data_IF_144481897580
#
_entry.id   IF_144481897580
#
_cell.length_a   1.000
_cell.length_b   1.000
_cell.length_c   1.000
_cell.angle_alpha   90.00
_cell.angle_beta   90.00
_cell.angle_gamma   90.00
#
_symmetry.space_group_name_H-M   'P 1'
#
loop_
_entity.id
_entity.type
_entity.pdbx_description
1 polymer ?
#
# COMPACT_ATOMS: atom_id res chain seq x y z
N UNK A 1 2.36 -11.96 9.02
CA UNK A 1 2.18 -13.15 8.38
C UNK A 1 2.14 -14.76 8.85
N UNK A 2 1.75 -14.96 9.79
CA UNK A 2 2.27 -15.99 10.99
C UNK A 2 0.88 -16.84 10.55
N UNK A 3 -0.27 -16.06 10.57
CA UNK A 3 -1.53 -16.87 9.96
C UNK A 3 -1.62 -17.27 8.61
N UNK A 4 -1.11 -16.81 7.78
CA UNK A 4 -0.93 -16.72 6.56
C UNK A 4 0.22 -16.46 5.45
N UNK A 5 1.11 -17.59 5.74
CA UNK A 5 2.72 -17.69 5.41
C UNK A 5 2.41 -17.39 3.73
N UNK A 6 1.85 -18.63 2.95
CA UNK A 6 1.53 -18.28 1.62
C UNK A 6 0.50 -17.16 1.04
N UNK A 7 0.60 -16.20 1.53
CA UNK A 7 -0.55 -15.07 1.08
C UNK A 7 0.54 -14.38 -0.57
N UNK A 8 -0.46 -14.22 -1.34
CA UNK A 8 0.17 -13.37 -2.45
C UNK A 8 0.64 -12.12 -2.49
N UNK A 9 -0.27 -11.49 -1.54
CA UNK A 9 0.06 -9.83 -0.96
C UNK A 9 0.75 -9.52 0.03
N UNK A 10 1.58 -8.86 0.43
CA UNK A 10 1.36 -8.49 1.79
C UNK A 10 0.29 -6.53 1.93
N UNK A 11 -0.41 -6.73 2.75
CA UNK A 11 -1.25 -5.81 2.85
C UNK A 11 -0.55 -4.83 3.49
N UNK A 12 0.37 -3.65 3.31
CA UNK A 12 1.15 -2.56 3.94
C UNK A 12 0.25 -1.39 4.32
N UNK A 13 -0.28 -1.61 6.05
CA UNK A 13 -1.60 -0.86 6.29
C UNK A 13 -0.41 0.47 6.33
N UNK A 14 0.55 0.54 6.84
CA UNK A 14 1.50 1.97 7.12
C UNK A 14 1.03 2.92 7.85
N UNK A 15 1.97 3.63 8.51
CA UNK A 15 1.61 4.32 10.10
C UNK A 15 0.54 5.45 10.07
N UNK A 16 0.20 5.95 9.21
CA UNK A 16 -1.14 6.71 8.85
C UNK A 16 -2.41 6.23 9.68
N UNK A 17 -2.99 5.33 9.09
CA UNK A 17 -3.57 4.52 9.69
C UNK A 17 -3.56 3.40 10.48
N UNK A 18 -2.13 3.34 11.07
CA UNK A 18 -2.08 2.62 12.21
C UNK A 18 -2.54 3.50 13.11
N UNK A 19 -1.85 4.57 13.33
CA UNK A 19 -2.10 5.39 14.60
C UNK A 19 -3.42 6.68 14.51
N UNK A 20 -3.76 6.87 13.63
CA UNK A 20 -4.88 7.93 12.99
C UNK A 20 -6.10 7.15 12.63
N UNK A 21 -7.71 7.16 13.99
CA UNK A 21 -8.33 6.76 14.00
C UNK A 21 -9.39 6.80 12.70
N UNK A 22 -9.32 8.31 12.41
CA UNK A 22 -9.69 8.43 11.26
C UNK A 22 -9.88 7.69 10.08
N UNK A 23 -8.63 7.30 9.57
CA UNK A 23 -8.40 6.59 8.64
C UNK A 23 -8.73 4.96 8.62
N UNK A 24 -8.93 4.30 9.77
CA UNK A 24 -9.65 3.17 9.99
C UNK A 24 -11.20 2.48 9.10
N UNK A 25 -12.06 3.48 9.11
CA UNK A 25 -13.15 3.35 8.16
C UNK A 25 -12.40 2.84 6.98
N UNK A 26 -11.46 4.07 6.41
CA UNK A 26 -10.64 3.10 4.90
C UNK A 26 -9.92 2.19 4.41
N UNK A 27 -9.00 1.54 5.55
CA UNK A 27 -8.58 0.44 5.48
C UNK A 27 -9.22 -0.65 5.48
N UNK A 28 -10.83 -0.71 6.70
CA UNK A 28 -11.48 -1.73 6.85
C UNK A 28 -12.52 -1.77 5.58
N UNK A 29 -12.55 -0.87 4.75
CA UNK A 29 -13.19 -0.91 3.20
C UNK A 29 -12.09 -1.43 2.38
N UNK A 30 -10.66 -1.07 2.20
CA UNK A 30 -9.90 -1.92 1.57
C UNK A 30 -9.56 -3.44 1.83
N UNK A 31 -9.76 -3.32 2.60
CA UNK A 31 -9.56 -4.89 3.80
C UNK A 31 -10.73 -5.99 3.22
N UNK A 32 -12.18 -4.85 2.88
CA UNK A 32 -13.65 -5.75 2.78
C UNK A 32 -13.83 -5.84 1.35
N UNK A 33 -13.04 -4.81 0.94
CA UNK A 33 -13.02 -5.52 -0.60
C UNK A 33 -12.18 -6.66 -1.02
N UNK A 34 -11.00 -6.37 -0.50
CA UNK A 34 -9.99 -7.44 -0.86
C UNK A 34 -10.75 -8.63 -0.82
N UNK A 35 -11.34 -8.97 0.66
CA UNK A 35 -11.85 -10.09 0.86
C UNK A 35 -12.80 -10.72 0.17
N UNK A 36 -13.74 -9.65 -0.63
CA UNK A 36 -14.97 -9.85 -1.12
C UNK A 36 -14.84 -10.24 -3.15
N UNK A 37 -13.61 -9.25 -2.98
CA UNK A 37 -12.77 -10.38 -4.51
C UNK A 37 -11.61 -11.51 -4.47
N UNK A 38 -11.52 -11.89 -2.70
CA UNK A 38 -11.24 -12.80 -2.74
C UNK A 38 -9.46 -12.95 -3.14
N UNK A 39 -8.92 -11.84 -2.78
CA UNK A 39 -7.81 -11.57 -3.12
C UNK A 39 -6.70 -12.29 -1.82
N UNK A 40 -5.61 -13.75 -1.84
CA UNK A 40 -4.62 -13.63 -1.11
C UNK A 40 -4.03 -12.33 -0.49
N UNK A 41 -4.27 -12.07 0.62
CA UNK A 41 -2.91 -11.16 1.55
C UNK A 41 -2.88 -11.37 2.88
N UNK A 42 -2.03 -10.56 3.01
CA UNK A 42 -1.69 -10.66 4.81
C UNK A 42 -1.36 -9.51 5.09
N UNK A 43 -1.00 -9.58 6.49
CA UNK A 43 -0.87 -7.73 7.19
C UNK A 43 0.44 -8.79 8.18
N UNK A 44 1.46 -7.83 8.71
CA UNK A 44 2.27 -7.75 9.26
C UNK A 44 2.03 -7.47 11.13
N UNK A 45 0.63 -7.04 10.85
CA UNK A 45 0.05 -6.42 12.19
C UNK A 45 1.20 -5.63 13.38
N UNK A 46 1.55 -5.75 14.21
CA UNK A 46 2.31 -5.54 15.52
C UNK A 46 3.84 -5.10 14.54
N UNK A 47 4.04 -5.99 14.08
CA UNK A 47 5.59 -6.21 12.90
C UNK A 47 5.70 -5.00 11.91
N UNK A 48 4.65 -4.56 11.89
CA UNK A 48 4.51 -3.78 11.14
C UNK A 48 5.02 -2.16 11.98
N UNK A 49 6.41 -1.56 11.04
CA UNK A 49 6.85 -0.52 11.34
C UNK A 49 6.71 0.64 10.13
N UNK A 50 6.91 2.24 10.51
CA UNK A 50 6.92 2.86 9.81
C UNK A 50 8.04 2.63 8.51
N UNK A 51 7.98 2.82 7.25
CA UNK A 51 9.27 2.61 6.30
C UNK A 51 10.04 3.87 5.90
N UNK A 52 9.76 4.72 6.65
CA UNK A 52 10.93 5.50 7.37
C UNK A 52 10.80 7.23 6.04
N UNK A 53 9.68 7.02 5.12
CA UNK A 53 9.55 8.21 4.71
C UNK A 53 9.54 9.55 5.23
N UNK A 54 8.97 9.93 6.18
CA UNK A 54 9.00 11.07 7.06
C UNK A 54 10.41 11.52 7.34
N UNK A 55 10.96 10.42 7.69
CA UNK A 55 12.36 10.50 8.25
C UNK A 55 13.48 11.22 6.54
N UNK A 56 12.97 10.42 5.47
CA UNK A 56 13.80 11.34 4.67
C UNK A 56 13.23 12.33 3.89
N UNK A 57 11.74 12.68 3.94
CA UNK A 57 11.45 13.94 3.37
C UNK A 57 11.93 15.08 4.28
N UNK A 58 12.48 14.77 5.39
CA UNK A 58 12.80 15.86 6.55
C UNK A 58 14.83 16.23 6.41
N UNK A 59 15.00 15.05 5.46
CA UNK A 59 16.61 15.28 5.20
C UNK A 59 17.19 14.21 6.31
N UNK A 60 16.43 13.59 7.03
CA UNK A 60 17.34 12.61 8.07
C UNK A 60 17.86 11.25 7.48
N UNK A 61 18.53 11.24 6.36
CA UNK A 61 19.01 10.11 5.66
C UNK A 61 19.10 8.67 6.07
N UNK A 62 20.18 9.39 7.50
CA UNK A 62 21.06 8.47 8.50
C UNK A 62 19.42 7.56 9.27
N UNK A 63 18.63 8.04 9.29
CA UNK A 63 17.20 7.55 10.18
C UNK A 63 16.53 6.65 9.14
N UNK A 64 16.47 7.59 7.80
CA UNK A 64 15.75 6.54 6.42
C UNK A 64 16.34 5.15 6.41
N UNK A 65 17.56 5.25 5.80
CA UNK A 65 18.26 4.12 5.89
C UNK A 65 18.20 3.01 7.28
N UNK A 66 19.00 3.78 8.05
CA UNK A 66 18.28 2.73 9.62
C UNK A 66 16.69 2.08 9.34
N UNK A 67 16.08 2.64 9.09
CA UNK A 67 14.70 2.15 9.41
C UNK A 67 14.54 1.55 8.18
N UNK A 68 14.64 1.81 6.30
CA UNK A 68 14.64 0.79 5.25
C UNK A 68 14.90 -0.41 5.10
N UNK A 69 16.71 -0.42 5.62
CA UNK A 69 17.08 -1.34 6.16
C UNK A 69 16.74 -2.64 7.24
N UNK A 70 16.10 -2.21 8.06
CA UNK A 70 14.89 -3.22 9.17
C UNK A 70 13.74 -3.43 8.73
N UNK A 71 13.17 -2.81 7.71
CA UNK A 71 11.90 -3.54 6.77
C UNK A 71 12.21 -4.35 6.10
N UNK A 72 13.19 -3.49 4.61
CA UNK A 72 13.87 -5.02 3.93
C UNK A 72 14.48 -6.17 4.46
N UNK A 73 15.16 -6.31 5.76
CA UNK A 73 15.37 -7.45 5.94
C UNK A 73 14.12 -8.38 6.48
N UNK A 74 13.31 -7.32 7.24
CA UNK A 74 12.34 -8.19 7.72
C UNK A 74 10.96 -8.81 6.54
N UNK A 75 10.85 -7.59 5.45
CA UNK A 75 10.30 -8.49 4.42
C UNK A 75 10.62 -9.58 3.53
N UNK A 76 12.27 -9.53 3.73
CA UNK A 76 12.94 -10.49 2.94
C UNK A 76 13.03 -12.08 3.80
N UNK A 77 13.23 -11.75 4.81
CA UNK A 77 12.82 -12.76 6.19
C UNK A 77 11.18 -13.40 5.80
N UNK A 78 10.46 -13.18 5.26
CA UNK A 78 9.46 -13.00 5.42
C UNK A 78 8.61 -13.72 3.65
N UNK A 79 9.64 -13.49 2.68
CA UNK A 79 9.62 -14.20 1.58
C UNK A 79 8.56 -13.20 0.89
N UNK A 80 8.36 -11.83 1.15
CA UNK A 80 7.51 -11.04 0.66
C UNK A 80 8.07 -10.72 -0.80
N UNK A 81 7.43 -10.75 -2.10
CA UNK A 81 6.95 -10.12 -3.13
C UNK A 81 6.46 -8.93 -3.74
N UNK A 82 4.87 -9.20 -3.34
CA UNK A 82 3.66 -8.71 -3.63
C UNK A 82 3.23 -8.09 -2.43
N UNK A 83 3.28 -6.24 -2.94
CA UNK A 83 2.96 -5.67 -1.68
C UNK A 83 1.68 -4.17 -2.17
N UNK A 84 0.49 -4.69 -1.63
CA UNK A 84 -0.38 -3.52 -1.67
C UNK A 84 -0.21 -2.37 -1.25
N UNK A 85 -0.05 -1.47 -1.19
CA UNK A 85 0.03 0.02 -0.33
C UNK A 85 -1.44 0.93 -0.75
N UNK A 86 -2.01 1.56 0.35
CA UNK A 86 -3.37 2.16 0.44
C UNK A 86 -2.55 3.83 0.42
N UNK A 87 -1.59 3.79 0.65
CA UNK A 87 -0.78 5.17 0.74
C UNK A 87 0.18 5.36 -0.24
N UNK A 88 0.10 6.69 -1.30
CA UNK A 88 0.86 7.00 -1.97
C UNK A 88 2.39 7.58 -1.36
N UNK A 89 2.41 7.97 -0.30
CA UNK A 89 4.17 7.80 0.02
C UNK A 89 4.55 6.47 -0.02
N UNK A 90 3.53 5.81 0.83
CA UNK A 90 4.57 4.11 0.92
C UNK A 90 4.45 3.42 -0.46
N UNK A 91 3.60 3.61 -0.97
CA UNK A 91 3.96 3.13 -2.00
C UNK A 91 4.86 3.35 -3.09
N UNK A 92 5.34 4.91 -3.00
CA UNK A 92 6.34 5.36 -3.69
C UNK A 92 8.10 5.10 -3.39
N UNK A 93 8.07 4.88 -1.50
CA UNK A 93 9.03 4.46 -0.73
C UNK A 93 9.58 2.84 -0.98
N UNK A 94 8.39 1.89 -1.12
CA UNK A 94 8.37 0.83 -1.58
C UNK A 94 8.99 0.28 -2.24
N UNK A 95 8.18 1.19 -3.54
CA UNK A 95 8.26 0.65 -5.03
C UNK A 95 9.79 1.25 -5.42
N UNK A 96 9.96 2.66 -5.35
CA UNK A 96 11.19 3.40 -5.82
C UNK A 96 12.58 3.55 -5.35
N UNK A 97 12.26 3.74 -3.54
CA UNK A 97 13.13 3.88 -2.82
C UNK A 97 14.16 2.71 -2.63
N UNK A 98 12.83 1.75 -1.80
CA UNK A 98 13.49 0.25 -1.52
C UNK A 98 14.39 -0.32 -2.22
N UNK A 99 14.57 -0.13 -3.17
CA UNK A 99 15.72 -0.43 -4.61
C UNK A 99 17.17 -0.09 -4.68
N UNK A 100 16.97 0.82 -3.53
CA UNK A 100 18.53 1.55 -3.53
C UNK A 100 19.43 0.70 -2.34
N UNK A 101 18.44 0.45 -1.50
CA UNK A 101 18.61 -0.80 -0.57
C UNK A 101 18.42 -2.22 -0.63
N UNK A 102 18.34 -2.97 -1.58
CA UNK A 102 18.14 -4.02 -2.44
C UNK A 102 16.69 -4.53 -1.98
N UNK A 103 16.15 -3.93 -1.67
CA UNK A 103 14.38 -4.06 -1.77
C UNK A 103 13.78 -3.74 -2.42
N UNK A 104 13.56 -5.36 -3.20
CA UNK A 104 12.67 -5.18 -4.64
C UNK A 104 11.66 -5.56 -4.46
N UNK A 105 10.30 -5.54 -4.43
CA UNK A 105 9.19 -5.76 -4.06
C UNK A 105 8.27 -5.04 -5.74
N UNK A 106 6.99 -5.92 -5.80
CA UNK A 106 6.10 -5.49 -7.12
C UNK A 106 4.99 -4.73 -6.38
N UNK A 107 5.32 -3.44 -6.02
CA UNK A 107 4.03 -2.80 -5.02
C UNK A 107 2.74 -2.02 -6.37
N UNK A 108 2.12 -2.31 -5.68
CA UNK A 108 0.65 -1.84 -6.50
C UNK A 108 0.07 -0.88 -5.42
N UNK A 109 -0.52 0.01 -6.14
CA UNK A 109 -1.17 0.95 -4.79
C UNK A 109 -2.72 0.52 -5.03
N UNK A 110 -3.01 0.31 -3.65
CA UNK A 110 -4.78 0.41 -3.79
C UNK A 110 -5.76 0.66 -4.82
N UNK A 111 -5.59 1.65 -5.14
CA UNK A 111 -6.46 2.11 -6.64
C UNK A 111 -6.17 1.21 -7.93
N UNK A 112 -4.55 1.02 -8.17
CA UNK A 112 -4.49 0.05 -9.40
C UNK A 112 -5.27 -1.40 -9.22
N UNK A 113 -4.90 -1.33 -7.98
CA UNK A 113 -5.37 -3.25 -7.72
C UNK A 113 -7.21 -3.28 -7.66
N UNK A 114 -7.22 -2.15 -7.09
CA UNK A 114 -9.34 -1.82 -7.56
C UNK A 114 -9.64 -1.73 -8.82
N UNK A 115 -9.16 -1.15 -10.10
CA UNK A 115 -9.33 -1.53 -11.03
C UNK A 115 -9.04 -2.41 -12.05
N UNK A 116 -7.88 -3.01 -11.53
CA UNK A 116 -7.85 -4.73 -12.39
C UNK A 116 -8.58 -5.60 -11.65
N UNK A 117 -9.31 -5.45 -10.45
CA UNK A 117 -10.34 -6.47 -9.97
C UNK A 117 -11.79 -5.91 -10.41
N UNK A 118 -11.83 -4.79 -10.88
CA UNK A 118 -13.22 -4.74 -11.81
C UNK A 118 -13.33 -4.69 -13.01
N UNK A 119 -11.54 -4.89 -14.03
CA UNK A 119 -12.22 -5.15 -15.18
C UNK A 119 -11.88 -7.12 -15.29
N UNK A 120 -11.28 -7.55 -14.21
CA UNK A 120 -11.09 -9.08 -14.14
C UNK A 120 -13.09 -9.64 -13.41
N UNK A 121 -13.75 -8.82 -13.08
CA UNK A 121 -15.55 -8.99 -12.72
C UNK A 121 -14.90 -9.60 -11.48
N UNK A 122 -14.02 -9.14 -10.86
CA UNK A 122 -13.68 -10.05 -8.97
C UNK A 122 -14.54 -9.11 -8.43
N UNK A 123 -15.01 -7.75 -8.55
CA UNK A 123 -15.83 -7.42 -8.10
C UNK A 123 -16.75 -6.29 -8.57
N UNK A 124 -17.99 -5.96 -8.02
CA UNK A 124 -19.08 -4.81 -8.94
C UNK A 124 -19.35 -4.14 -8.13
N UNK A 125 -19.71 -2.77 -8.72
CA UNK A 125 -20.79 -1.99 -8.60
C UNK A 125 -22.08 -1.93 -7.91
N UNK A 126 -22.77 -2.58 -6.95
CA UNK A 126 -24.01 -2.70 -6.25
C UNK A 126 -25.23 -1.32 -7.11
N UNK A 127 -24.77 -0.53 -6.98
CA UNK A 127 -25.42 0.82 -7.30
C UNK A 127 -24.14 1.99 -7.78
N UNK A 128 -24.92 3.04 -8.44
CA UNK A 128 -23.81 3.82 -8.34
C UNK A 128 -23.84 4.67 -7.31
N UNK A 129 -22.89 5.57 -7.20
CA UNK A 129 -22.92 6.86 -6.59
C UNK A 129 -23.77 7.88 -7.56
N UNK A 130 -24.81 8.25 -7.17
CA UNK A 130 -25.99 8.85 -7.86
C UNK A 130 -25.35 9.90 -8.26
N UNK A 131 -26.50 10.81 -9.13
CA UNK A 131 -25.93 12.05 -9.87
C UNK A 131 -25.29 13.16 -8.49
N UNK A 132 -24.41 13.20 -8.70
CA UNK A 132 -23.29 14.40 -8.13
C UNK A 132 -22.15 15.23 -8.44
N UNK A 133 -21.72 16.11 -8.12
CA UNK A 133 -20.07 16.51 -8.57
C UNK A 133 -18.95 16.15 -7.34
N UNK A 134 -18.42 15.30 -7.99
CA UNK A 134 -17.02 14.68 -7.06
C UNK A 134 -15.61 15.96 -7.78
N UNK A 135 -15.19 15.96 -6.46
CA UNK A 135 -13.87 16.46 -6.58
C UNK A 135 -12.91 15.27 -6.90
N UNK A 136 -11.59 15.09 -7.54
CA UNK A 136 -10.85 14.26 -7.67
C UNK A 136 -9.38 14.94 -6.87
N UNK A 137 -8.71 14.48 -6.25
CA UNK A 137 -7.36 15.02 -5.75
C UNK A 137 -6.30 13.73 -6.45
N UNK A 138 -5.48 14.45 -6.84
CA UNK A 138 -4.37 13.26 -7.32
C UNK A 138 -3.05 13.57 -6.45
N UNK A 139 -2.71 12.73 -5.49
CA UNK A 139 -1.59 13.07 -4.95
C UNK A 139 -0.05 12.24 -5.47
N UNK A 140 0.44 13.52 -5.44
CA UNK A 140 1.92 13.85 -5.88
C UNK A 140 2.80 12.70 -6.10
N UNK A 141 2.70 11.47 -5.19
CA UNK A 141 3.69 10.69 -5.22
C UNK A 141 2.91 9.14 -6.13
N UNK A 142 1.35 9.54 -6.39
CA UNK A 142 0.80 8.97 -7.47
C UNK A 142 0.91 9.65 -8.44
N UNK A 143 0.41 10.78 -9.01
CA UNK A 143 0.62 11.31 -10.15
C UNK A 143 2.10 11.99 -10.97
N UNK A 144 2.91 13.00 -10.13
CA UNK A 144 4.15 13.44 -10.80
C UNK A 144 5.16 12.35 -10.20
N UNK A 145 5.05 11.53 -9.59
CA UNK A 145 6.57 10.79 -9.35
C UNK A 145 6.14 9.53 -9.91
N UNK A 146 5.27 8.85 -10.32
CA UNK A 146 4.82 7.46 -10.54
C UNK A 146 4.11 7.65 -12.28
N UNK A 147 3.80 8.96 -12.05
CA UNK A 147 2.89 9.04 -13.22
C UNK A 147 1.10 8.02 -13.46
N UNK A 148 0.58 8.24 -12.35
CA UNK A 148 -0.50 7.33 -12.79
C UNK A 148 -1.56 7.70 -12.20
N UNK A 149 -2.36 7.64 -13.54
CA UNK A 149 -2.86 9.34 -13.23
C UNK A 149 -4.85 8.46 -13.80
N UNK A 150 -4.68 7.23 -13.99
CA UNK A 150 -5.73 6.56 -14.85
C UNK A 150 -6.20 5.44 -14.13
N UNK A 151 -5.55 4.60 -13.30
CA UNK A 151 -5.70 3.89 -12.32
C UNK A 151 -6.55 4.31 -11.02
N UNK A 152 -7.60 3.47 -10.35
CA UNK A 152 -9.10 4.15 -10.45
C UNK A 152 -9.15 5.25 -9.88
#
# INVERSE_FOLDING_TARGET
MADHPDAEYLYWVGCATAFDESNWPTARATVAILKAAQVSFAVLGQEETCNGDPARRLGNEYLFQTKANEVVAKLQSRGVRKIIASCPHCFNTLGREYPDLGGHYEVIHHSQLLSQLLEEGRITFKQGVGEGTLTYHDPCYLGRWNQEYEAP
#
